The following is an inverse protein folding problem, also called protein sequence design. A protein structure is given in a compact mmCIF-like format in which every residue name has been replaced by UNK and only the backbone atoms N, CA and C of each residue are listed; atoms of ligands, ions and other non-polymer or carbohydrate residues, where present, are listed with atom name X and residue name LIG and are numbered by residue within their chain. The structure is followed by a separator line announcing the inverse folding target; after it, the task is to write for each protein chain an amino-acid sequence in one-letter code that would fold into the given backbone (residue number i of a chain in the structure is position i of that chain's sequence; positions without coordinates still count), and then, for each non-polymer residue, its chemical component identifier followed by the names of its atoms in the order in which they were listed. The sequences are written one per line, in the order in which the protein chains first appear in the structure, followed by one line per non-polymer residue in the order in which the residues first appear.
data_IF_019711088164
#
_entry.id   IF_019711088164
#
_cell.length_a   1.000
_cell.length_b   1.000
_cell.length_c   1.000
_cell.angle_alpha   90.00
_cell.angle_beta   90.00
_cell.angle_gamma   90.00
#
_symmetry.space_group_name_H-M   'P 1'
#
loop_
_entity.id
_entity.type
_entity.pdbx_description
1 polymer ?
#
# COMPACT_ATOMS: atom_id res chain seq x y z
N UNK A 1 -13.45 1.91 15.95
CA UNK A 1 -14.23 2.35 16.73
C UNK A 1 -15.78 2.11 17.39
N UNK A 2 -16.35 3.08 18.31
CA UNK A 2 -17.79 2.56 19.46
C UNK A 2 -18.68 2.52 18.24
N UNK A 3 -18.54 3.05 16.95
CA UNK A 3 -19.31 3.44 15.83
C UNK A 3 -19.61 1.78 15.23
N UNK A 4 -18.68 1.19 15.22
CA UNK A 4 -18.50 -0.17 14.44
C UNK A 4 -18.99 -0.93 15.49
N UNK A 5 -18.79 -0.62 16.92
CA UNK A 5 -19.72 -1.57 17.53
C UNK A 5 -21.53 -1.78 17.44
N UNK A 6 -21.91 -0.96 16.70
CA UNK A 6 -23.59 -0.23 17.00
C UNK A 6 -23.96 -1.35 15.62
N UNK A 7 -23.03 -1.65 14.46
CA UNK A 7 -23.53 -1.93 13.42
C UNK A 7 -23.45 -3.90 13.64
N UNK A 8 -22.39 -4.23 14.64
CA UNK A 8 -22.13 -5.61 14.83
C UNK A 8 -23.19 -6.25 15.24
N UNK A 9 -23.45 -7.37 14.39
CA UNK A 9 -24.51 -8.40 14.90
C UNK A 9 -23.86 -9.75 16.10
N UNK A 10 -23.83 -9.61 17.12
CA UNK A 10 -22.93 -10.89 18.13
C UNK A 10 -23.17 -11.73 18.07
N UNK A 11 -25.03 -11.95 17.57
CA UNK A 11 -25.74 -13.32 17.72
C UNK A 11 -24.83 -14.20 16.34
N UNK A 12 -24.24 -13.52 15.63
CA UNK A 12 -23.77 -13.98 14.23
C UNK A 12 -22.26 -14.64 14.93
N UNK A 13 -22.09 -14.04 15.95
CA UNK A 13 -20.54 -14.37 16.20
C UNK A 13 -20.66 -15.33 18.20
N UNK A 14 -20.79 -16.42 17.91
CA UNK A 14 -20.92 -17.18 18.76
C UNK A 14 -19.55 -17.54 19.75
N UNK A 15 -18.66 -17.72 18.96
CA UNK A 15 -17.33 -17.81 19.58
C UNK A 15 -17.01 -17.20 19.94
N UNK A 16 -17.17 -15.77 19.81
CA UNK A 16 -16.29 -14.32 20.08
C UNK A 16 -16.47 -14.70 21.58
N UNK A 17 -15.50 -14.65 22.27
CA UNK A 17 -15.36 -14.81 23.74
C UNK A 17 -15.14 -12.91 24.34
N UNK A 18 -14.64 -11.85 24.01
CA UNK A 18 -14.55 -10.80 24.25
C UNK A 18 -14.45 -10.00 22.80
N UNK A 19 -15.01 -8.74 23.22
CA UNK A 19 -14.63 -7.31 22.36
C UNK A 19 -14.03 -6.10 23.30
N UNK A 20 -13.29 -5.38 22.96
CA UNK A 20 -12.64 -4.68 23.05
C UNK A 20 -12.62 -3.28 22.34
N UNK A 21 -12.35 -2.27 22.72
CA UNK A 21 -11.01 -0.88 21.72
C UNK A 21 -10.57 -1.13 21.90
N UNK A 22 -9.49 -0.66 20.49
CA UNK A 22 -7.90 -0.74 20.45
C UNK A 22 -7.61 0.62 21.03
N UNK A 23 -8.39 1.41 20.70
CA UNK A 23 -7.82 2.70 21.39
C UNK A 23 -7.30 2.61 22.82
N UNK A 24 -7.85 2.13 23.90
CA UNK A 24 -7.38 1.75 24.84
C UNK A 24 -7.55 0.61 25.82
N UNK A 25 -8.27 -0.72 25.47
CA UNK A 25 -8.35 -1.70 25.35
C UNK A 25 -9.38 -2.02 26.51
N UNK A 26 -10.15 -0.81 26.99
CA UNK A 26 -11.40 -1.22 27.52
C UNK A 26 -12.31 -1.93 26.74
N UNK A 27 -13.10 -3.13 27.92
CA UNK A 27 -13.98 -3.94 27.14
C UNK A 27 -15.13 -3.42 27.06
N UNK A 28 -15.78 -3.98 26.17
CA UNK A 28 -17.08 -3.36 25.86
C UNK A 28 -18.25 -4.85 25.78
N UNK A 29 -18.14 -5.84 25.73
CA UNK A 29 -18.42 -6.74 26.28
C UNK A 29 -17.66 -8.00 26.13
N UNK A 30 -18.17 -9.07 27.42
CA UNK A 30 -17.36 -10.68 27.62
C UNK A 30 -18.25 -11.23 28.16
N UNK A 31 -18.62 -12.38 27.33
CA UNK A 31 -18.98 -13.45 27.27
C UNK A 31 -18.08 -14.61 28.30
N UNK A 32 -17.42 -14.16 28.82
CA UNK A 32 -16.30 -15.25 29.43
C UNK A 32 -16.15 -14.61 30.68
N UNK A 33 -16.19 -15.28 31.90
CA UNK A 33 -15.54 -14.49 32.99
C UNK A 33 -14.21 -14.40 33.51
N UNK A 34 -13.84 -15.63 32.72
CA UNK A 34 -12.48 -15.99 32.98
C UNK A 34 -11.50 -15.22 32.40
N UNK A 35 -11.53 -14.74 30.92
CA UNK A 35 -11.20 -13.76 30.10
C UNK A 35 -11.25 -12.45 30.95
N UNK A 36 -12.30 -11.96 31.39
CA UNK A 36 -12.36 -10.45 32.16
C UNK A 36 -11.46 -10.67 33.27
N UNK A 37 -11.28 -11.48 34.02
CA UNK A 37 -10.21 -11.77 35.67
C UNK A 37 -9.06 -11.39 34.62
N UNK A 38 -8.57 -12.43 34.14
CA UNK A 38 -7.65 -12.46 32.77
C UNK A 38 -6.83 -10.52 32.74
N UNK A 39 -7.52 -10.17 31.87
CA UNK A 39 -7.49 -8.65 31.46
C UNK A 39 -8.14 -7.70 32.42
N UNK A 40 -8.47 -7.94 33.34
CA UNK A 40 -8.53 -7.00 34.41
C UNK A 40 -6.96 -7.03 35.22
N UNK A 41 -6.85 -8.24 35.47
CA UNK A 41 -5.28 -8.82 36.37
C UNK A 41 -4.30 -8.90 35.49
N UNK A 42 -3.79 -8.45 34.31
CA UNK A 42 -3.20 -8.39 33.22
C UNK A 42 -1.65 -8.18 33.64
N UNK A 43 -1.24 -6.69 34.58
CA UNK A 43 -0.27 -6.89 34.89
C UNK A 43 0.32 -7.61 35.83
N UNK A 44 -0.32 -7.84 37.12
CA UNK A 44 -0.33 -9.05 37.81
C UNK A 44 0.04 -10.48 37.28
N UNK A 45 -0.73 -10.67 36.23
CA UNK A 45 0.27 -12.24 35.35
C UNK A 45 1.23 -11.74 34.87
N UNK A 46 0.99 -10.74 34.22
CA UNK A 46 2.84 -10.43 33.71
C UNK A 46 3.62 -10.52 34.94
N UNK A 47 4.00 -9.24 35.56
CA UNK A 47 4.83 -9.72 36.50
C UNK A 47 5.04 -10.96 37.43
N UNK A 48 3.79 -11.57 37.39
CA UNK A 48 4.04 -13.10 38.01
C UNK A 48 5.12 -14.25 37.15
N UNK A 49 4.31 -14.18 35.64
CA UNK A 49 4.99 -14.54 34.58
C UNK A 49 6.92 -13.82 34.18
N UNK A 50 7.18 -12.81 34.68
CA UNK A 50 8.55 -12.04 34.32
C UNK A 50 8.99 -11.01 35.35
N UNK A 51 9.33 -11.95 36.58
CA UNK A 51 9.48 -11.09 37.82
C UNK A 51 10.14 -10.22 38.45
N UNK A 52 11.81 -10.35 37.35
CA UNK A 52 12.61 -9.74 37.09
C UNK A 52 12.47 -8.72 36.15
N UNK A 53 12.19 -9.13 34.98
CA UNK A 53 12.07 -7.98 33.92
C UNK A 53 11.76 -8.81 32.87
N UNK A 54 11.30 -7.90 31.33
CA UNK A 54 10.78 -8.27 30.42
C UNK A 54 12.17 -7.89 29.36
N UNK A 55 12.32 -9.10 28.65
CA UNK A 55 13.97 -8.51 28.06
C UNK A 55 13.46 -9.43 26.38
N UNK A 56 14.28 -8.87 25.09
CA UNK A 56 14.04 -9.32 24.22
C UNK A 56 14.36 -10.97 23.60
N UNK A 57 15.28 -11.60 24.73
CA UNK A 57 14.73 -13.18 24.75
C UNK A 57 13.67 -14.10 25.58
N UNK A 58 12.72 -12.83 26.01
CA UNK A 58 11.83 -13.70 26.59
C UNK A 58 10.46 -13.61 25.56
N UNK A 59 10.97 -12.71 24.42
CA UNK A 59 9.92 -12.97 23.01
C UNK A 59 10.04 -13.80 22.52
N UNK A 60 9.21 -15.14 22.60
CA UNK A 60 9.05 -16.38 21.78
C UNK A 60 8.31 -15.46 20.26
N UNK A 61 9.07 -15.75 18.83
CA UNK A 61 8.30 -15.31 17.98
C UNK A 61 7.74 -17.32 17.48
N UNK A 62 6.73 -16.85 17.11
CA UNK A 62 6.15 -17.51 15.79
C UNK A 62 7.04 -18.31 14.96
N UNK A 63 7.10 -19.82 15.08
CA UNK A 63 7.73 -20.30 13.10
C UNK A 63 6.92 -20.32 12.79
N UNK A 64 6.55 -19.52 11.78
CA UNK A 64 5.19 -19.91 10.58
C UNK A 64 5.64 -20.76 9.54
N UNK A 65 5.05 -21.59 9.20
CA UNK A 65 4.76 -22.30 8.12
C UNK A 65 5.13 -21.31 7.16
N UNK A 66 5.18 -21.73 5.91
CA UNK A 66 4.88 -20.33 5.06
C UNK A 66 3.69 -20.23 4.42
N UNK A 67 3.00 -21.73 4.18
CA UNK A 67 1.85 -22.33 3.90
C UNK A 67 0.70 -22.01 4.36
N UNK A 68 1.17 -21.41 6.02
CA UNK A 68 0.04 -20.97 6.77
C UNK A 68 -0.71 -19.75 6.24
N UNK A 69 -2.34 -19.71 6.48
CA UNK A 69 -2.86 -18.69 6.50
C UNK A 69 -2.62 -17.62 7.07
N UNK A 70 -1.91 -16.02 6.94
CA UNK A 70 -1.13 -15.05 7.43
C UNK A 70 -2.72 -14.04 7.12
N UNK A 71 -3.22 -13.82 6.27
CA UNK A 71 -4.72 -12.88 6.15
C UNK A 71 -5.31 -13.36 5.75
N UNK A 72 -6.74 -13.28 5.98
CA UNK A 72 -7.60 -12.56 5.16
C UNK A 72 -8.38 -11.54 4.77
N UNK A 73 -8.30 -11.39 3.15
CA UNK A 73 -8.71 -10.28 3.05
C UNK A 73 -9.80 -10.17 1.95
N UNK A 74 -10.66 -9.38 2.42
CA UNK A 74 -12.01 -9.31 1.19
C UNK A 74 -12.13 -8.16 0.60
N UNK A 75 -12.37 -8.50 -0.89
CA UNK A 75 -12.37 -7.69 -1.92
C UNK A 75 -14.09 -7.70 -2.28
N UNK A 76 -14.46 -6.60 -2.83
CA UNK A 76 -15.76 -6.53 -3.75
C UNK A 76 -15.44 -7.00 -4.86
N UNK A 77 -15.86 -8.62 -4.92
CA UNK A 77 -15.74 -8.63 -6.53
C UNK A 77 -17.31 -8.09 -7.82
N UNK A 78 -15.88 -8.26 -8.76
CA UNK A 78 -17.32 -8.03 -9.85
C UNK A 78 -18.46 -8.75 -9.82
N UNK A 79 -18.95 -9.73 -9.15
CA UNK A 79 -19.79 -10.73 -8.48
C UNK A 79 -20.55 -10.13 -7.31
N UNK A 80 -21.73 -10.27 -7.23
CA UNK A 80 -22.50 -9.43 -5.90
C UNK A 80 -22.05 -9.47 -4.49
N UNK A 81 -21.16 -10.66 -4.59
CA UNK A 81 -20.67 -11.11 -3.35
C UNK A 81 -18.92 -11.06 -2.96
N UNK A 82 -18.72 -10.52 -1.58
CA UNK A 82 -17.18 -9.96 -1.25
C UNK A 82 -16.76 -11.75 -1.15
N UNK A 83 -15.53 -11.62 -1.80
CA UNK A 83 -14.68 -12.80 -1.49
C UNK A 83 -13.59 -12.72 -0.36
N UNK A 84 -13.67 -13.37 0.37
CA UNK A 84 -12.47 -14.02 0.86
C UNK A 84 -11.22 -14.09 0.63
N UNK A 85 -10.29 -13.41 0.16
CA UNK A 85 -8.63 -14.02 -0.50
C UNK A 85 -8.00 -14.32 0.75
N UNK A 86 -7.31 -15.77 0.76
CA UNK A 86 -6.51 -16.44 1.73
C UNK A 86 -5.01 -15.90 1.21
N UNK A 87 -4.58 -15.14 1.59
CA UNK A 87 -3.29 -14.91 1.97
C UNK A 87 -2.24 -15.53 2.64
N UNK A 88 -1.68 -16.55 2.42
CA UNK A 88 0.08 -17.04 3.12
C UNK A 88 0.72 -16.32 3.66
N UNK A 89 2.07 -16.40 4.67
CA UNK A 89 3.09 -15.98 5.08
C UNK A 89 4.14 -15.94 3.87
N UNK A 90 4.11 -16.55 2.80
CA UNK A 90 4.95 -16.91 1.76
C UNK A 90 4.74 -15.50 0.95
N UNK A 91 3.75 -15.64 0.86
CA UNK A 91 3.25 -14.53 -0.09
C UNK A 91 3.12 -12.69 0.55
N UNK A 92 2.91 -12.54 1.41
CA UNK A 92 3.76 -11.63 2.73
C UNK A 92 4.84 -11.51 2.32
N UNK A 93 5.87 -12.60 2.86
CA UNK A 93 7.39 -12.44 2.75
C UNK A 93 7.99 -12.44 1.00
N UNK A 94 7.09 -12.66 0.46
CA UNK A 94 7.95 -12.71 -0.87
C UNK A 94 7.66 -11.15 -1.27
N UNK A 95 6.12 -10.16 -0.91
CA UNK A 95 5.97 -9.31 -1.57
C UNK A 95 6.84 -8.21 -1.14
N UNK A 96 7.08 -8.25 0.22
CA UNK A 96 7.75 -7.75 1.49
C UNK A 96 9.59 -7.71 0.93
N UNK A 97 10.16 -8.95 0.70
CA UNK A 97 11.16 -9.42 0.11
C UNK A 97 11.23 -8.40 -0.98
N UNK A 98 10.97 -8.76 -2.18
CA UNK A 98 10.79 -7.94 -3.18
C UNK A 98 11.02 -6.54 -2.95
N UNK A 99 10.18 -5.60 -2.16
CA UNK A 99 10.20 -4.29 -2.41
C UNK A 99 11.72 -3.75 -1.28
N UNK A 100 11.68 -5.08 -0.50
CA UNK A 100 13.35 -4.67 -0.02
C UNK A 100 14.45 -5.26 -0.79
N UNK A 101 15.02 -5.17 -1.94
CA UNK A 101 15.47 -5.43 -2.77
C UNK A 101 15.28 -4.71 -4.00
N UNK A 102 14.21 -4.62 -4.24
CA UNK A 102 14.05 -3.32 -5.34
C UNK A 102 13.88 -2.23 -5.05
N UNK A 103 13.64 -1.33 -3.95
CA UNK A 103 13.64 0.17 -3.79
C UNK A 103 14.63 0.53 -2.31
N UNK A 104 16.18 0.02 -3.06
CA UNK A 104 17.38 0.08 -2.72
C UNK A 104 17.52 2.13 -1.81
N UNK A 105 17.04 3.00 -2.05
CA UNK A 105 16.89 4.31 -1.78
C UNK A 105 16.19 4.64 -0.59
N UNK A 106 15.36 3.22 0.13
CA UNK A 106 14.78 3.28 1.18
C UNK A 106 15.42 2.89 2.06
N UNK A 107 15.96 3.36 3.24
CA UNK A 107 16.89 3.44 4.44
C UNK A 107 16.20 3.24 5.83
N UNK A 108 17.01 2.32 7.13
CA UNK A 108 16.21 2.93 8.38
C UNK A 108 16.25 4.68 8.75
N UNK A 109 15.14 4.64 9.59
CA UNK A 109 14.83 5.65 9.91
C UNK A 109 14.49 6.77 9.08
N UNK A 110 14.70 6.53 7.23
CA UNK A 110 13.40 7.13 6.22
C UNK A 110 11.52 7.33 6.84
N UNK A 111 11.29 8.11 6.51
CA UNK A 111 9.51 8.51 6.41
C UNK A 111 8.60 8.03 5.62
N UNK A 112 7.50 7.35 5.62
CA UNK A 112 6.90 6.57 5.06
C UNK A 112 5.25 7.07 5.73
N UNK A 113 4.70 7.58 4.70
CA UNK A 113 3.21 8.12 5.31
C UNK A 113 2.51 6.98 4.58
N UNK A 114 1.70 6.64 5.62
CA UNK A 114 0.70 5.45 5.32
C UNK A 114 -0.93 6.74 5.39
N UNK A 115 -1.10 6.48 4.32
CA UNK A 115 -2.56 6.85 3.36
C UNK A 115 -3.30 6.03 2.67
N UNK A 116 -3.33 5.05 2.40
CA UNK A 116 -3.55 4.19 1.74
C UNK A 116 -4.60 3.21 3.01
N UNK A 117 -5.54 2.49 2.92
CA UNK A 117 -6.45 1.54 3.97
C UNK A 117 -5.72 0.26 3.81
N UNK A 118 -4.90 0.52 5.20
CA UNK A 118 -4.69 -1.50 5.88
C UNK A 118 -5.56 -2.72 5.35
N UNK A 119 -6.65 -2.35 4.85
CA UNK A 119 -7.82 -3.43 5.03
C UNK A 119 -7.32 -3.51 3.58
N UNK A 120 -6.25 -2.56 2.44
CA UNK A 120 -6.18 -3.29 1.17
C UNK A 120 -4.78 -3.50 1.05
N UNK A 121 -4.12 -5.07 0.21
CA UNK A 121 -3.16 -5.63 0.34
C UNK A 121 -2.13 -4.22 -0.01
N UNK A 122 -2.22 -3.51 -0.68
CA UNK A 122 -1.52 -2.47 -1.34
C UNK A 122 -0.67 -1.25 -0.24
N UNK A 123 -1.91 -1.09 0.89
CA UNK A 123 -1.28 -0.32 1.81
C UNK A 123 -0.54 -1.33 2.64
N UNK A 124 -1.14 -2.25 3.18
CA UNK A 124 -0.38 -3.63 4.60
C UNK A 124 0.63 -3.85 3.29
N UNK A 125 0.96 -4.18 2.21
CA UNK A 125 1.90 -4.90 2.33
C UNK A 125 3.10 -3.78 2.07
N UNK A 126 2.95 -3.02 1.75
CA UNK A 126 4.19 -2.12 0.88
C UNK A 126 4.17 -0.67 1.93
N UNK A 127 3.55 0.10 2.27
CA UNK A 127 2.86 0.89 3.56
C UNK A 127 3.63 0.71 4.57
N UNK A 128 3.29 -0.44 5.45
CA UNK A 128 3.71 -0.85 6.67
C UNK A 128 4.03 -1.83 6.80
N UNK A 129 3.96 -3.38 6.06
CA UNK A 129 5.03 -4.29 6.85
C UNK A 129 6.48 -4.28 5.50
N UNK A 130 6.77 -3.67 4.70
CA UNK A 130 7.67 -3.64 4.32
C UNK A 130 8.60 -2.05 4.56
N UNK A 131 7.55 -1.08 4.97
CA UNK A 131 8.45 0.01 5.77
C UNK A 131 9.01 -0.72 7.23
N UNK A 132 7.53 -1.59 7.95
CA UNK A 132 8.76 -1.73 9.54
C UNK A 132 9.72 -2.52 9.03
N UNK A 133 9.82 -3.75 8.30
CA UNK A 133 10.94 -4.76 7.44
C UNK A 133 11.77 -3.44 7.42
N UNK A 134 11.88 -2.50 6.70
CA UNK A 134 13.21 -1.85 6.32
C UNK A 134 13.69 -0.83 7.21
N UNK A 135 12.83 -1.03 8.65
CA UNK A 135 13.08 -0.02 9.72
C UNK A 135 12.93 1.78 9.66
N UNK A 136 11.71 2.19 8.99
CA UNK A 136 11.04 3.18 8.55
C UNK A 136 10.51 3.68 9.41
N UNK A 137 10.13 5.15 9.62
CA UNK A 137 9.11 5.75 10.39
C UNK A 137 7.98 5.59 9.97
N UNK A 138 6.90 4.68 10.00
CA UNK A 138 5.69 4.73 9.61
C UNK A 138 4.27 5.49 10.10
N UNK A 139 4.22 6.88 9.41
CA UNK A 139 3.42 7.78 9.63
C UNK A 139 2.02 7.73 9.73
N UNK A 140 1.12 7.83 10.24
CA UNK A 140 -0.28 7.14 10.04
C UNK A 140 -1.33 8.61 9.93
N UNK A 141 -1.90 8.53 9.13
CA UNK A 141 -3.22 9.40 8.64
C UNK A 141 -3.90 9.62 9.91
N UNK A 142 -4.49 10.38 10.13
CA UNK A 142 -5.25 10.13 11.93
C UNK A 142 -6.45 10.93 11.68
N UNK A 143 -6.60 11.86 10.19
CA UNK A 143 -7.70 11.79 9.40
C UNK A 143 -8.01 11.70 7.96
N UNK A 144 -9.19 11.64 7.92
CA UNK A 144 -9.99 11.13 6.38
C UNK A 144 -8.72 11.21 5.10
N UNK A 145 -7.81 10.67 4.24
CA UNK A 145 -7.11 10.85 3.01
C UNK A 145 -7.53 12.17 2.23
N UNK A 146 -7.48 13.76 2.17
CA UNK A 146 -7.63 14.45 1.30
C UNK A 146 -6.80 14.84 0.71
N UNK A 147 -6.70 16.01 -0.66
CA UNK A 147 -5.88 16.49 -1.16
C UNK A 147 -4.88 17.12 -0.12
N UNK A 148 -5.56 18.05 0.65
CA UNK A 148 -5.09 18.97 1.86
C UNK A 148 -4.64 18.48 2.51
N UNK A 149 -4.78 17.28 3.22
CA UNK A 149 -4.29 16.57 4.68
C UNK A 149 -3.03 15.87 3.63
N UNK A 150 -2.75 14.97 2.85
CA UNK A 150 -1.78 14.58 2.17
C UNK A 150 -0.94 15.64 1.97
N UNK A 151 -1.10 16.83 0.90
CA UNK A 151 -0.21 17.60 0.66
C UNK A 151 0.38 18.43 2.41
N UNK A 152 -0.50 18.72 3.02
CA UNK A 152 0.35 18.82 4.67
C UNK A 152 1.15 17.80 5.69
N UNK A 153 0.99 16.87 5.07
CA UNK A 153 1.31 15.30 5.70
C UNK A 153 2.74 15.36 4.61
N UNK A 154 2.75 14.99 3.29
CA UNK A 154 3.93 15.45 2.68
C UNK A 154 5.28 16.42 2.91
N UNK A 155 4.12 17.63 2.46
CA UNK A 155 5.45 18.80 2.92
C UNK A 155 6.12 19.27 4.82
N UNK A 156 5.19 17.95 5.74
CA UNK A 156 6.47 18.19 7.24
C UNK A 156 6.67 16.87 6.89
N UNK A 157 6.13 15.47 6.72
CA UNK A 157 7.06 14.40 7.19
C UNK A 157 7.99 14.10 6.22
N UNK A 158 7.57 14.39 4.59
CA UNK A 158 8.84 14.54 3.45
C UNK A 158 8.97 13.08 3.05
N UNK A 159 8.27 12.11 2.96
CA UNK A 159 8.14 10.35 2.87
C UNK A 159 9.39 10.34 1.68
N UNK A 160 9.72 9.23 1.91
CA UNK A 160 10.97 8.36 1.12
C UNK A 160 10.40 8.04 0.17
N UNK A 161 9.40 7.62 0.16
CA UNK A 161 8.65 6.58 -1.21
C UNK A 161 6.94 6.90 -0.91
N UNK A 162 6.07 7.21 -1.85
CA UNK A 162 4.53 7.60 -1.95
C UNK A 162 4.47 6.30 -2.89
N UNK A 163 3.29 5.49 -2.34
CA UNK A 163 1.99 5.03 -2.87
C UNK A 163 0.54 5.50 -2.98
N UNK A 164 0.66 5.40 -3.96
CA UNK A 164 -0.97 6.52 -4.64
C UNK A 164 -1.57 5.35 -5.52
N UNK A 165 -2.88 5.74 -5.26
CA UNK A 165 -4.30 5.36 -6.33
C UNK A 165 -4.12 6.83 -7.49
N UNK A 166 -4.46 6.53 -8.45
CA UNK A 166 -4.22 7.03 -10.27
C UNK A 166 -4.87 8.40 -9.83
N UNK A 167 -6.27 8.43 -9.15
CA UNK A 167 -7.42 9.32 -8.64
C UNK A 167 -6.46 10.64 -7.80
N UNK A 168 -5.89 10.53 -6.60
CA UNK A 168 -4.81 11.43 -5.77
C UNK A 168 -4.09 12.14 -7.02
N UNK A 169 -2.77 11.30 -7.68
CA UNK A 169 -2.38 11.84 -8.16
C UNK A 169 -2.54 13.30 -9.88
N UNK A 170 -3.88 11.94 -10.53
CA UNK A 170 -4.85 12.87 -11.41
C UNK A 170 -5.42 14.18 -10.66
N UNK A 171 -6.02 14.01 -9.79
CA UNK A 171 -6.64 15.30 -9.07
C UNK A 171 -5.27 16.40 -9.26
N UNK A 172 -4.50 16.06 -8.16
CA UNK A 172 -3.06 17.12 -8.32
C UNK A 172 -2.66 17.77 -9.56
N UNK A 173 -2.25 17.06 -10.66
CA UNK A 173 -1.91 17.78 -11.71
C UNK A 173 -3.54 18.47 -12.40
N UNK A 174 -4.67 17.57 -12.73
CA UNK A 174 -5.21 18.39 -13.34
C UNK A 174 -5.76 19.77 -12.53
N UNK A 175 -5.93 19.51 -11.29
CA UNK A 175 -6.43 21.21 -10.61
C UNK A 175 -5.33 21.94 -10.53
N UNK A 176 -4.00 21.92 -10.30
CA UNK A 176 -3.26 22.60 -9.46
C UNK A 176 -1.84 22.78 -11.01
N UNK A 177 -1.72 21.80 -12.09
CA UNK A 177 -0.62 22.20 -12.99
C UNK A 177 -1.64 22.11 -14.00
N UNK A 178 -1.99 21.75 -14.63
CA UNK A 178 -2.90 21.81 -15.98
C UNK A 178 -3.37 23.73 -16.40
N UNK A 179 -4.04 23.57 -15.27
CA UNK A 179 -4.19 25.35 -15.18
C UNK A 179 -3.06 26.52 -15.31
N UNK A 180 -2.30 25.68 -14.44
CA UNK A 180 -0.98 26.81 -15.03
C UNK A 180 -0.08 26.75 -15.95
N UNK A 181 -0.50 25.55 -16.77
CA UNK A 181 -0.15 25.27 -18.40
C UNK A 181 -1.04 25.99 -19.16
N UNK A 182 -2.24 26.07 -19.11
CA UNK A 182 -2.85 26.70 -20.44
C UNK A 182 -2.90 28.66 -20.21
N UNK A 183 -1.70 28.82 -19.36
CA UNK A 183 -1.07 30.21 -19.05
C UNK A 183 -0.45 30.60 -20.29
N UNK A 184 -1.36 32.05 -21.07
CA UNK A 184 -0.18 32.05 -22.52
C UNK A 184 0.97 32.22 -22.77
N UNK A 185 1.73 33.11 -21.13
CA UNK A 185 3.11 32.85 -21.24
C UNK A 185 3.48 31.66 -21.31
N UNK A 186 3.34 30.93 -20.14
CA UNK A 186 3.92 29.44 -19.99
C UNK A 186 3.83 28.83 -21.17
N UNK A 187 2.52 28.41 -22.00
CA UNK A 187 2.17 28.27 -23.69
C UNK A 187 3.55 28.73 -24.71
N UNK A 188 3.51 29.72 -24.43
CA UNK A 188 4.93 30.61 -25.40
C UNK A 188 5.90 29.85 -24.97
N UNK A 189 6.78 29.96 -23.89
CA UNK A 189 7.54 29.37 -23.32
C UNK A 189 8.07 28.04 -23.73
N UNK A 190 7.12 27.26 -23.48
CA UNK A 190 6.91 26.12 -23.78
C UNK A 190 6.91 25.77 -25.29
N UNK A 191 6.79 26.36 -26.68
CA UNK A 191 7.00 26.29 -27.75
C UNK A 191 8.16 27.24 -27.94
N UNK A 192 9.33 27.62 -27.33
CA UNK A 192 10.89 28.07 -27.52
C UNK A 192 11.73 26.93 -27.07
N UNK A 193 12.49 26.52 -28.28
CA UNK A 193 13.58 25.50 -27.91
C UNK A 193 14.52 25.99 -26.69
N UNK A 194 15.25 24.98 -26.05
CA UNK A 194 16.26 25.13 -24.90
C UNK A 194 15.09 25.92 -23.70
N UNK A 195 14.50 26.72 -23.95
CA UNK A 195 13.36 27.33 -22.83
C UNK A 195 12.38 26.46 -22.69
N UNK A 196 11.57 25.57 -23.32
CA UNK A 196 10.84 24.57 -22.87
C UNK A 196 11.45 23.47 -21.89
N UNK A 197 12.59 22.79 -21.84
CA UNK A 197 13.38 22.07 -20.93
C UNK A 197 13.67 23.24 -19.12
N UNK A 198 13.99 24.02 -19.23
CA UNK A 198 14.27 25.00 -18.39
C UNK A 198 12.60 25.11 -17.34
N UNK A 199 11.59 25.23 -18.42
CA UNK A 199 10.39 25.36 -17.73
C UNK A 199 9.77 24.24 -16.96
N UNK A 200 9.80 22.85 -17.98
CA UNK A 200 9.22 21.51 -17.40
C UNK A 200 10.18 20.92 -16.29
N UNK A 201 11.45 21.23 -16.26
CA UNK A 201 12.24 21.27 -14.80
C UNK A 201 12.08 21.81 -13.83
N UNK A 202 11.07 23.19 -13.83
CA UNK A 202 10.87 24.20 -12.97
C UNK A 202 9.25 23.61 -12.78
N UNK A 203 8.98 23.10 -13.78
CA UNK A 203 7.52 22.32 -13.40
C UNK A 203 7.55 21.24 -12.40
N UNK A 204 8.53 20.44 -12.94
CA UNK A 204 9.23 18.74 -12.26
C UNK A 204 8.76 19.43 -10.57
N UNK A 205 10.32 20.48 -10.17
CA UNK A 205 10.43 20.76 -9.39
C UNK A 205 9.68 21.38 -8.15
N UNK A 206 8.55 22.10 -9.22
CA UNK A 206 7.52 22.50 -8.05
C UNK A 206 6.64 21.56 -7.71
N UNK A 207 6.04 20.42 -8.78
CA UNK A 207 5.30 19.26 -8.04
C UNK A 207 6.46 18.40 -7.28
N UNK A 208 7.49 17.64 -7.37
CA UNK A 208 8.20 17.34 -6.64
C UNK A 208 8.27 17.53 -4.70
N UNK A 209 8.06 19.22 -4.90
CA UNK A 209 8.46 19.90 -3.68
C UNK A 209 6.80 19.91 -3.02
N UNK A 210 5.75 19.92 -4.15
CA UNK A 210 3.94 19.66 -3.48
C UNK A 210 3.95 18.15 -3.20
N UNK A 211 5.14 17.43 -2.78
CA UNK A 211 5.05 15.83 -2.66
C UNK A 211 6.47 16.04 -1.42
N UNK A 212 6.84 16.85 -0.85
CA UNK A 212 7.87 16.75 -0.03
C UNK A 212 9.07 16.71 0.01
N UNK A 213 9.41 16.47 -1.55
CA UNK A 213 10.97 16.86 -2.41
C UNK A 213 11.45 15.47 -1.60
N UNK A 214 11.70 14.56 -1.17
CA UNK A 214 12.40 13.96 -0.53
C UNK A 214 12.11 12.36 -1.23
N UNK A 215 11.32 12.27 -2.12
CA UNK A 215 10.88 10.44 -2.27
C UNK A 215 12.00 10.49 -3.49
N UNK A 216 12.41 9.08 -3.48
CA UNK A 216 12.78 8.12 -4.50
C UNK A 216 11.78 8.59 -5.76
N UNK A 217 10.71 7.67 -5.84
CA UNK A 217 9.42 7.50 -6.37
C UNK A 217 8.09 7.41 -6.00
N UNK A 218 7.44 7.99 -6.77
CA UNK A 218 5.97 7.49 -6.65
C UNK A 218 5.78 6.23 -7.23
N UNK A 219 4.94 5.51 -6.98
CA UNK A 219 4.69 4.40 -7.30
C UNK A 219 2.99 4.37 -7.42
N UNK A 220 2.71 4.41 -8.58
CA UNK A 220 0.93 4.23 -8.93
C UNK A 220 0.23 2.96 -8.75
N UNK A 221 -0.96 2.68 -8.32
CA UNK A 221 -1.01 1.00 -8.36
C UNK A 221 -3.07 1.27 -8.11
N UNK A 222 -3.34 0.09 -8.33
CA UNK A 222 -4.72 -0.26 -7.71
C UNK A 222 -5.89 0.06 -9.10
N UNK A 223 -5.15 1.12 -10.07
CA UNK A 223 -5.93 1.03 -10.90
C UNK A 223 -5.44 1.98 -12.36
N UNK A 224 -5.97 2.11 -13.24
CA UNK A 224 -5.30 1.87 -14.78
C UNK A 224 -5.07 3.68 -14.47
N UNK A 225 -3.79 4.52 -14.67
CA UNK A 225 -3.52 5.63 -14.41
C UNK A 225 -4.43 6.80 -16.15
N UNK A 226 -4.96 7.80 -15.89
CA UNK A 226 -5.11 8.21 -16.99
C UNK A 226 -3.91 8.76 -18.24
N UNK A 227 -4.17 8.22 -19.45
CA UNK A 227 -3.26 8.46 -20.55
C UNK A 227 -2.61 10.26 -20.35
N UNK A 228 -3.71 10.66 -20.39
CA UNK A 228 -2.92 12.45 -20.55
C UNK A 228 -1.72 12.67 -19.69
N UNK A 229 -2.31 12.63 -17.82
CA UNK A 229 -1.66 12.77 -17.39
C UNK A 229 -0.17 11.49 -17.03
N UNK A 230 -0.53 10.70 -17.29
CA UNK A 230 0.85 10.03 -17.43
C UNK A 230 1.86 10.19 -18.84
N UNK A 231 1.22 10.99 -19.86
CA UNK A 231 2.22 11.29 -21.08
C UNK A 231 2.97 12.56 -20.81
N UNK A 232 2.14 13.18 -19.42
CA UNK A 232 2.67 14.82 -19.23
C UNK A 232 3.64 14.41 -17.75
N UNK A 233 3.36 13.70 -16.96
CA UNK A 233 4.98 13.02 -16.21
C UNK A 233 5.87 12.68 -16.84
N UNK A 234 5.81 11.81 -17.89
CA UNK A 234 6.75 11.44 -18.36
C UNK A 234 6.88 12.68 -19.15
N UNK A 235 6.87 13.64 -19.45
CA UNK A 235 7.05 15.11 -20.55
C UNK A 235 8.00 16.06 -20.01
N UNK A 236 8.08 15.36 -18.66
CA UNK A 236 8.82 16.43 -17.12
C UNK A 236 9.48 15.76 -16.42
N UNK A 237 9.37 14.37 -17.11
CA UNK A 237 10.69 13.73 -16.19
C UNK A 237 10.54 13.05 -14.89
N UNK A 238 9.06 12.93 -14.26
CA UNK A 238 9.02 13.27 -13.14
C UNK A 238 9.18 11.69 -12.60
N UNK A 239 9.55 11.66 -11.36
CA UNK A 239 9.95 9.98 -10.55
C UNK A 239 8.47 9.28 -10.32
N UNK A 240 8.10 8.54 -11.56
CA UNK A 240 7.09 7.92 -11.09
C UNK A 240 7.07 6.58 -11.95
N UNK A 241 6.46 5.49 -11.29
CA UNK A 241 6.37 4.40 -12.26
C UNK A 241 4.89 3.68 -11.99
N UNK A 242 4.35 2.39 -12.56
CA UNK A 242 3.07 2.17 -12.56
C UNK A 242 3.45 0.62 -12.18
N UNK A 243 2.25 0.39 -11.33
CA UNK A 243 2.52 -0.95 -11.12
C UNK A 243 1.49 -1.66 -11.08
N UNK A 244 1.44 -3.08 -11.42
CA UNK A 244 -0.01 -4.46 -11.53
C UNK A 244 -0.12 -4.92 -10.49
N UNK A 245 -1.46 -5.47 -9.65
CA UNK A 245 -1.16 -6.08 -9.11
C UNK A 245 -3.00 -6.99 -8.53
N UNK A 246 -2.93 -7.89 -7.23
CA UNK A 246 -4.14 -7.92 -7.28
C UNK A 246 -4.25 -8.52 -5.99
N UNK A 247 -5.09 -8.43 -5.29
CA UNK A 247 -5.11 -8.77 -3.76
C UNK A 247 -5.18 -10.57 -3.96
N UNK A 248 -5.55 -11.27 -4.43
CA UNK A 248 -5.10 -12.77 -4.95
C UNK A 248 -3.54 -12.82 -5.03
N UNK A 249 -2.56 -12.12 -5.21
CA UNK A 249 -0.94 -11.97 -5.70
C UNK A 249 -0.40 -11.25 -4.28
N UNK A 250 -1.31 -11.01 -3.01
CA UNK A 250 -0.89 -10.16 -2.16
C UNK A 250 0.24 -9.05 -1.74
N UNK A 251 0.27 -7.92 -2.35
CA UNK A 251 -0.98 -7.93 -4.13
C UNK A 251 -0.03 -7.97 -5.70
N UNK A 252 1.29 -7.94 -5.48
CA UNK A 252 1.87 -7.46 -6.46
C UNK A 252 2.48 -8.40 -7.94
N UNK A 253 2.30 -8.14 -8.49
CA UNK A 253 2.65 -9.02 -10.43
C UNK A 253 3.42 -8.56 -10.92
N UNK A 254 3.51 -7.12 -11.12
CA UNK A 254 4.45 -6.57 -11.73
C UNK A 254 4.64 -5.21 -11.45
N UNK A 255 5.82 -4.51 -11.55
CA UNK A 255 6.76 -3.37 -11.19
C UNK A 255 7.86 -2.94 -12.46
N UNK A 256 8.59 -1.84 -12.90
CA UNK A 256 9.63 -1.40 -12.89
C UNK A 256 9.79 -0.15 -12.25
N UNK A 257 11.01 -0.06 -11.63
CA UNK A 257 11.70 1.36 -11.23
C UNK A 257 11.09 2.55 -12.51
N UNK A 258 11.37 3.81 -11.94
CA UNK A 258 11.18 4.79 -12.32
C UNK A 258 11.78 5.41 -13.70
N UNK A 259 13.08 4.83 -13.37
CA UNK A 259 13.89 5.33 -14.51
C UNK A 259 14.34 4.51 -16.07
N UNK A 260 13.68 3.25 -15.44
CA UNK A 260 13.80 2.09 -16.35
C UNK A 260 11.92 1.87 -16.63
N UNK A 261 11.09 2.56 -16.36
CA UNK A 261 9.39 2.53 -16.50
C UNK A 261 9.74 2.68 -18.11
N UNK A 262 8.77 2.11 -18.65
CA UNK A 262 7.95 2.11 -20.20
C UNK A 262 7.22 2.87 -19.38
N UNK A 263 6.57 3.95 -20.45
CA UNK A 263 4.77 5.14 -20.19
C UNK A 263 4.06 3.78 -21.02
N UNK A 264 3.10 3.47 -20.37
CA UNK A 264 1.87 2.68 -21.05
C UNK A 264 2.05 1.20 -20.48
N UNK A 265 3.25 0.94 -19.96
CA UNK A 265 3.52 -0.42 -19.64
C UNK A 265 3.20 -0.35 -17.82
N UNK A 266 2.80 -1.35 -16.93
CA UNK A 266 2.55 -2.01 -15.47
C UNK A 266 4.27 -2.19 -15.13
N UNK A 267 5.21 -2.13 -15.93
CA UNK A 267 6.49 -3.15 -15.62
C UNK A 267 6.59 -4.20 -15.55
N UNK A 268 7.55 -5.16 -15.24
CA UNK A 268 7.97 -6.53 -15.93
C UNK A 268 7.17 -7.19 -14.16
N UNK A 269 7.37 -8.76 -14.89
CA UNK A 269 6.71 -9.48 -13.53
C UNK A 269 7.92 -9.29 -12.49
N UNK A 270 7.71 -9.74 -11.81
CA UNK A 270 8.32 -9.38 -9.86
C UNK A 270 9.14 -10.85 -9.81
N UNK A 271 10.34 -10.85 -9.51
CA UNK A 271 10.82 -11.83 -8.71
C UNK A 271 9.73 -12.62 -8.07
N UNK A 272 10.27 -14.18 -8.23
CA UNK A 272 9.36 -15.61 -7.78
C UNK A 272 8.10 -15.07 -8.12
N UNK A 273 7.31 -14.78 -9.60
CA UNK A 273 6.51 -14.63 -10.34
C UNK A 273 6.90 -15.16 -11.44
N UNK A 274 5.57 -15.94 -11.96
CA UNK A 274 5.72 -16.42 -13.30
C UNK A 274 4.65 -15.36 -13.95
N UNK A 275 4.37 -14.66 -15.47
CA UNK A 275 2.95 -14.56 -15.98
C UNK A 275 3.28 -15.20 -17.74
N UNK A 276 1.79 -15.46 -17.74
CA UNK A 276 1.86 -16.07 -19.37
C UNK A 276 0.13 -15.29 -19.57
N UNK A 277 0.39 -14.69 -21.15
CA UNK A 277 -0.85 -14.23 -21.57
C UNK A 277 -1.74 -15.56 -22.34
N UNK A 278 -2.76 -15.60 -21.98
CA UNK A 278 -3.44 -16.48 -22.95
C UNK A 278 -4.32 -16.29 -24.01
N UNK A 279 -3.40 -16.18 -24.75
CA UNK A 279 -3.67 -15.80 -26.30
C UNK A 279 -2.94 -16.74 -26.91
N UNK A 280 -3.89 -16.86 -28.44
CA UNK A 280 -2.83 -17.09 -29.74
C UNK A 280 -1.67 -16.58 -30.26
N UNK A 281 -1.90 -15.42 -30.39
CA UNK A 281 -0.51 -14.54 -30.25
C UNK A 281 -0.52 -13.37 -28.83
N UNK A 282 0.14 -14.11 -27.99
CA UNK A 282 0.44 -12.88 -26.90
C UNK A 282 1.18 -11.50 -27.03
N UNK A 283 1.39 -11.00 -28.33
CA UNK A 283 2.34 -10.30 -28.29
C UNK A 283 1.36 -8.78 -29.00
N UNK A 284 0.33 -9.56 -29.84
CA UNK A 284 -1.00 -9.00 -30.84
C UNK A 284 -2.10 -9.05 -30.13
N UNK A 285 -2.77 -10.12 -29.53
CA UNK A 285 -3.91 -10.18 -29.07
C UNK A 285 -4.15 -9.97 -27.55
N UNK A 286 -5.22 -9.32 -27.27
CA UNK A 286 -5.83 -9.38 -25.81
C UNK A 286 -6.10 -10.61 -25.79
N UNK A 287 -5.52 -10.99 -24.37
CA UNK A 287 -5.43 -12.34 -23.71
C UNK A 287 -5.80 -11.99 -21.90
N UNK A 288 -6.13 -13.15 -21.05
CA UNK A 288 -6.14 -13.62 -20.04
C UNK A 288 -5.14 -13.59 -18.84
N UNK A 289 -4.81 -12.77 -18.16
CA UNK A 289 -3.37 -12.83 -17.75
C UNK A 289 -3.24 -13.76 -16.51
N UNK A 290 -2.40 -14.93 -16.86
CA UNK A 290 -2.28 -16.08 -15.89
C UNK A 290 -0.99 -15.89 -15.10
N UNK A 291 -1.00 -16.16 -14.21
CA UNK A 291 0.14 -15.78 -12.93
C UNK A 291 0.22 -17.23 -11.85
N UNK A 292 1.73 -17.48 -11.66
CA UNK A 292 2.03 -18.46 -10.75
C UNK A 292 3.46 -17.41 -9.72
N UNK A 293 2.90 -18.40 -8.66
CA UNK A 293 4.15 -17.93 -7.92
C UNK A 293 4.14 -17.72 -6.71
N UNK A 294 5.14 -17.29 -5.43
CA UNK A 294 5.21 -17.40 -4.18
C UNK A 294 4.04 -16.20 -3.89
N UNK A 295 3.70 -15.38 -4.83
CA UNK A 295 2.73 -13.95 -4.22
C UNK A 295 1.46 -14.68 -4.07
N UNK A 296 1.07 -15.61 -5.14
CA UNK A 296 -0.50 -16.31 -5.21
C UNK A 296 -0.96 -16.38 -3.98
N UNK A 297 -2.53 -16.50 -3.70
CA UNK A 297 -3.04 -17.26 -2.47
C UNK A 297 -3.26 -18.48 -2.63
N UNK A 298 -4.06 -18.96 -1.52
CA UNK A 298 -4.41 -20.54 -0.68
C UNK A 298 -5.68 -20.69 -1.81
N UNK A 299 -6.44 -19.32 -2.26
CA UNK A 299 -8.19 -19.61 -2.54
C UNK A 299 -8.49 -19.02 -2.14
N UNK A 300 -10.10 -18.79 -2.27
CA UNK A 300 -11.01 -18.30 -1.69
C UNK A 300 -11.42 -18.80 -0.55
N UNK A 301 -11.92 -18.27 0.58
CA UNK A 301 -12.14 -18.61 2.01
C UNK A 301 -13.68 -19.11 1.55
N UNK A 302 -14.31 -20.81 1.99
CA UNK A 302 -15.11 -21.35 1.79
C UNK A 302 -16.00 -20.99 -0.04
N UNK A 303 -15.18 -21.11 -0.46
CA UNK A 303 -15.50 -21.00 -1.78
C UNK A 303 -14.69 -21.61 -2.74
N UNK A 304 -14.27 -22.63 -2.85
CA UNK A 304 -13.58 -23.80 -3.76
C UNK A 304 -13.50 -23.82 -5.09
#
# INVERSE_FOLDING_TARGET
GSSNWENMNEKMMPDVKLFMMLDNFSIIDCKNKEVRTIRDRINEYFGKKYPRSFTANDVKYHIEDPEELAVLNYTSGTTSFSKGVMIPYRSLWSNTQFAYDRLPFIHPGDNIVCMLPMAHMYGLAFEVLNSVNKGCHVHFLTRTPSPKIIAEAFATIRPALILAVPLIIEKIIKNKVFPELEKPLIKLLLKVPYIDQKVREKIAQKLEASFGGNFGEIVIGGAAINKEVETFLKSIDFRYTVGYGMTECGPLVSYEQWDTFKQGSVGRVVDRMEIRIDSNDPENEVGEILVRGMNVMLGYYKNP
#
